data_IF_188850059171
#
_entry.id   IF_188850059171
#
_cell.length_a   1.000
_cell.length_b   1.000
_cell.length_c   1.000
_cell.angle_alpha   90.00
_cell.angle_beta   90.00
_cell.angle_gamma   90.00
#
_symmetry.space_group_name_H-M   'P 1'
#
loop_
_entity.id
_entity.type
_entity.pdbx_description
1 polymer ?
#
# COMPACT_ATOMS: atom_id res chain seq x y z
N UNK A 1 -6.02 -1.59 0.64
CA UNK A 1 -5.10 -1.19 -0.27
C UNK A 1 -5.50 -1.40 -1.61
N UNK A 2 -5.17 -0.91 -2.51
CA UNK A 2 -6.24 -1.11 -3.74
C UNK A 2 -5.13 -0.84 -5.38
N UNK A 3 -4.44 0.37 -5.12
CA UNK A 3 -3.73 0.65 -5.95
C UNK A 3 -2.77 -0.32 -6.45
N UNK A 4 -2.03 -0.65 -4.78
CA UNK A 4 -0.52 -1.09 -5.01
C UNK A 4 -0.81 -2.60 -5.47
N UNK A 5 -1.78 -3.09 -5.50
CA UNK A 5 -2.05 -4.71 -6.82
C UNK A 5 -1.84 -4.46 -8.01
N UNK A 6 -2.73 -3.20 -8.84
CA UNK A 6 -2.60 -2.27 -10.46
C UNK A 6 -0.74 -2.62 -10.31
N UNK A 7 -0.41 -2.77 -11.73
CA UNK A 7 0.84 -2.89 -12.39
C UNK A 7 1.03 -1.20 -12.37
N UNK A 8 1.99 -0.50 -12.56
CA UNK A 8 2.71 0.70 -12.42
C UNK A 8 1.73 1.48 -13.44
N UNK A 9 1.67 0.93 -14.96
CA UNK A 9 1.06 1.64 -15.95
C UNK A 9 -0.42 2.04 -15.34
N UNK A 10 -1.06 1.05 -15.15
CA UNK A 10 -2.30 1.08 -14.57
C UNK A 10 -2.86 1.87 -13.35
N UNK A 11 -1.63 1.59 -12.47
CA UNK A 11 -2.18 2.86 -11.10
C UNK A 11 -1.95 4.58 -11.71
N UNK A 12 -1.16 4.77 -12.40
CA UNK A 12 -1.79 6.26 -13.45
C UNK A 12 -2.66 6.41 -14.27
N UNK A 13 -2.98 5.41 -14.75
CA UNK A 13 -4.61 5.53 -15.62
C UNK A 13 -5.56 5.47 -14.54
N UNK A 14 -5.54 4.87 -13.66
CA UNK A 14 -6.78 4.78 -12.59
C UNK A 14 -6.67 6.06 -11.89
N UNK A 15 -5.77 6.91 -11.46
CA UNK A 15 -5.63 7.82 -10.97
C UNK A 15 -6.06 9.20 -11.74
N UNK A 16 -5.79 9.07 -13.21
CA UNK A 16 -6.24 9.72 -13.81
C UNK A 16 -7.82 9.76 -14.14
N UNK A 17 -8.18 8.79 -14.36
CA UNK A 17 -9.79 8.62 -14.58
C UNK A 17 -10.35 8.77 -12.73
N UNK A 18 -9.90 8.55 -11.88
CA UNK A 18 -10.67 9.39 -10.63
C UNK A 18 -10.34 10.75 -10.61
N UNK A 19 -9.55 11.46 -11.45
CA UNK A 19 -9.59 12.78 -11.22
C UNK A 19 -10.53 13.64 -12.69
N UNK A 20 -10.85 13.00 -13.62
CA UNK A 20 -11.42 13.24 -14.38
C UNK A 20 -13.50 13.06 -14.34
N UNK A 21 -13.25 12.09 -12.97
CA UNK A 21 -14.98 11.71 -12.79
C UNK A 21 -15.09 12.43 -11.34
N UNK A 22 -14.06 13.39 -11.17
CA UNK A 22 -14.07 14.17 -9.49
C UNK A 22 -14.62 15.48 -10.02
N UNK A 23 -15.93 15.80 -9.46
CA UNK A 23 -16.44 17.30 -9.93
C UNK A 23 -15.48 18.48 -9.40
N UNK A 24 -15.05 19.66 -9.63
CA UNK A 24 -14.29 20.51 -9.10
C UNK A 24 -14.63 20.78 -7.81
N UNK A 25 -13.25 20.70 -7.29
CA UNK A 25 -13.09 20.64 -6.37
C UNK A 25 -13.64 19.96 -5.26
N UNK A 26 -13.95 18.55 -5.80
CA UNK A 26 -13.82 17.68 -5.18
C UNK A 26 -12.74 16.60 -4.05
N UNK A 27 -12.82 16.45 -3.45
CA UNK A 27 -11.74 15.69 -2.74
C UNK A 27 -11.30 13.74 -2.64
N UNK A 28 -10.08 13.95 -3.15
CA UNK A 28 -9.71 12.43 -2.78
C UNK A 28 -9.06 11.91 -2.30
N UNK A 29 -9.44 10.75 -1.05
CA UNK A 29 -8.69 10.34 0.16
C UNK A 29 -8.21 8.97 -0.03
N UNK A 30 -6.95 8.59 -0.27
CA UNK A 30 -6.88 7.46 -0.40
C UNK A 30 -5.62 6.80 0.70
N UNK A 31 -5.79 5.43 1.38
CA UNK A 31 -4.81 4.41 1.71
C UNK A 31 -4.51 3.25 0.95
N UNK A 32 -2.84 3.12 0.79
CA UNK A 32 -2.62 2.24 0.11
C UNK A 32 -0.93 2.05 0.91
N UNK A 33 -0.42 0.43 0.64
CA UNK A 33 0.79 0.29 0.67
C UNK A 33 1.81 0.84 -0.27
N UNK A 34 2.67 1.27 0.30
CA UNK A 34 3.55 1.94 -0.29
C UNK A 34 5.36 1.16 -0.25
N UNK A 35 6.23 1.12 -1.50
CA UNK A 35 7.38 0.94 -0.88
C UNK A 35 7.95 2.47 0.19
N UNK A 36 8.62 1.47 1.02
CA UNK A 36 9.37 2.42 1.85
C UNK A 36 10.89 3.23 1.05
N UNK A 37 11.70 3.97 1.12
CA UNK A 37 13.00 4.01 0.59
C UNK A 37 14.25 3.78 0.67
N UNK A 38 14.13 2.74 1.28
CA UNK A 38 15.81 2.41 1.74
C UNK A 38 15.35 1.02 0.50
N UNK A 39 17.18 0.58 -0.06
CA UNK A 39 16.66 -0.56 -0.55
C UNK A 39 15.65 -2.04 0.06
N UNK A 40 14.92 -2.50 -0.98
CA UNK A 40 14.78 -3.83 -0.77
C UNK A 40 15.15 -4.78 -0.18
N UNK A 41 15.27 -5.21 1.14
CA UNK A 41 16.38 -6.29 1.96
C UNK A 41 15.98 -7.93 1.47
N UNK A 42 16.64 -8.80 1.33
CA UNK A 42 16.30 -10.22 0.91
C UNK A 42 15.07 -10.92 1.71
N UNK A 43 14.56 -10.35 3.02
CA UNK A 43 13.78 -10.78 3.74
C UNK A 43 12.14 -10.24 2.95
N UNK A 44 12.53 -9.39 2.64
CA UNK A 44 11.05 -8.29 2.40
C UNK A 44 10.90 -9.05 1.10
N UNK A 45 12.09 -9.13 0.16
CA UNK A 45 11.62 -10.07 -1.04
C UNK A 45 10.86 -10.88 -0.50
N UNK A 46 11.10 -12.04 0.19
CA UNK A 46 10.63 -13.29 -0.05
C UNK A 46 9.81 -13.49 0.52
N UNK A 47 9.64 -12.72 1.70
CA UNK A 47 8.06 -12.98 2.88
C UNK A 47 7.18 -11.88 2.78
N UNK A 48 7.23 -10.54 2.25
CA UNK A 48 6.47 -9.58 1.51
C UNK A 48 5.92 -9.54 -0.14
N UNK A 49 6.94 -9.41 -0.96
CA UNK A 49 7.19 -9.01 -1.90
C UNK A 49 6.30 -10.77 -2.78
N UNK A 50 7.29 -11.38 -2.68
CA UNK A 50 7.11 -12.42 -3.46
C UNK A 50 5.66 -13.04 -2.67
N UNK A 51 5.11 -13.49 -1.60
CA UNK A 51 4.30 -13.79 -0.52
C UNK A 51 2.83 -13.09 -1.62
N UNK A 52 3.10 -11.80 -1.53
CA UNK A 52 1.80 -11.60 -2.25
C UNK A 52 1.66 -10.38 -3.24
N UNK A 53 2.51 -11.12 -3.82
CA UNK A 53 2.76 -10.95 -5.72
C UNK A 53 3.07 -9.42 -6.31
N UNK A 54 3.93 -8.97 -4.88
CA UNK A 54 4.19 -7.61 -5.66
C UNK A 54 4.97 -7.75 -6.60
N UNK A 55 5.58 -6.96 -7.63
CA UNK A 55 6.58 -6.99 -8.32
C UNK A 55 7.41 -5.39 -7.97
N UNK A 56 6.58 -4.77 -7.92
CA UNK A 56 7.12 -3.25 -7.49
C UNK A 56 5.73 -2.59 -7.14
N UNK A 57 6.26 -1.82 -6.21
CA UNK A 57 5.80 -0.86 -5.10
C UNK A 57 6.13 0.66 -5.39
N UNK A 58 5.29 1.67 -5.25
CA UNK A 58 5.28 3.11 -5.43
C UNK A 58 5.74 3.63 -4.13
N UNK A 59 6.83 4.36 -4.10
CA UNK A 59 6.73 5.25 -2.13
C UNK A 59 5.52 6.59 -2.36
N UNK A 60 5.41 6.84 -1.74
CA UNK A 60 4.89 8.28 -0.87
C UNK A 60 4.68 9.44 -2.27
N UNK A 61 6.43 9.10 -2.27
CA UNK A 61 6.66 10.77 -3.46
C UNK A 61 6.28 10.46 -4.98
N UNK A 62 6.04 9.41 -5.31
CA UNK A 62 6.01 8.45 -6.38
C UNK A 62 4.52 9.05 -7.01
N UNK A 63 3.76 8.48 -5.70
CA UNK A 63 2.00 8.91 -5.63
C UNK A 63 1.59 10.35 -6.19
N UNK A 64 2.35 11.41 -4.82
CA UNK A 64 2.37 12.85 -4.85
C UNK A 64 2.79 13.82 -6.25
N UNK A 65 3.80 13.26 -7.24
CA UNK A 65 4.36 13.54 -8.16
C UNK A 65 3.24 13.45 -9.31
N UNK A 66 2.68 11.82 -9.79
CA UNK A 66 1.65 11.59 -10.50
C UNK A 66 0.68 12.14 -10.59
N UNK A 67 -0.30 12.68 -8.80
CA UNK A 67 -1.18 13.53 -8.57
C UNK A 67 -1.12 14.72 -8.76
N UNK A 68 0.33 15.43 -8.65
CA UNK A 68 0.30 16.87 -8.83
C UNK A 68 0.46 17.26 -10.30
N UNK A 69 1.52 16.25 -11.19
CA UNK A 69 2.27 16.47 -12.40
C UNK A 69 1.21 16.20 -13.81
N UNK A 70 0.49 15.48 -13.24
CA UNK A 70 -0.46 14.16 -14.19
C UNK A 70 -1.44 14.19 -13.78
N UNK A 71 -2.43 14.48 -12.98
CA UNK A 71 -3.80 14.54 -12.56
C UNK A 71 -4.10 15.93 -12.16
N UNK A 72 -3.37 16.70 -12.14
CA UNK A 72 -3.77 18.11 -11.64
C UNK A 72 -4.19 18.42 -10.44
N UNK A 73 -4.15 17.38 -9.30
CA UNK A 73 -4.64 17.74 -8.26
C UNK A 73 -3.68 18.56 -7.34
N UNK A 74 -4.12 19.22 -6.54
CA UNK A 74 -3.15 19.63 -4.82
C UNK A 74 -2.98 18.61 -3.95
N UNK A 75 -1.86 17.81 -3.71
CA UNK A 75 -1.92 17.00 -2.26
C UNK A 75 -1.45 18.16 -0.79
N UNK A 76 -2.71 17.76 -0.20
CA UNK A 76 -3.29 18.60 1.26
C UNK A 76 -2.20 18.00 2.22
N UNK A 77 -2.56 16.79 2.26
CA UNK A 77 -1.41 15.91 3.13
C UNK A 77 -1.12 14.19 3.02
N UNK A 78 0.00 14.23 3.64
CA UNK A 78 0.31 12.75 3.29
C UNK A 78 1.17 12.27 4.59
N UNK A 79 -0.14 10.78 5.13
CA UNK A 79 0.38 10.68 6.47
C UNK A 79 1.29 8.96 6.59
N UNK A 80 2.12 8.96 7.19
CA UNK A 80 3.43 7.62 7.05
C UNK A 80 2.11 7.05 8.21
N UNK A 81 1.92 5.90 7.81
CA UNK A 81 1.30 4.78 8.95
C UNK A 81 1.90 3.75 9.17
N UNK A 82 3.20 3.39 8.67
CA UNK A 82 4.44 2.72 8.76
C UNK A 82 4.10 2.02 10.35
N UNK A 83 4.20 2.76 11.20
CA UNK A 83 4.35 2.53 12.80
C UNK A 83 2.63 1.74 12.77
N UNK A 84 1.79 2.11 12.31
CA UNK A 84 0.30 1.29 12.63
C UNK A 84 -0.08 0.00 12.26
N UNK A 85 0.55 0.09 10.34
CA UNK A 85 1.36 -1.22 9.80
C UNK A 85 1.94 -2.32 10.81
N UNK A 86 3.18 -1.97 11.40
CA UNK A 86 3.80 -2.65 12.26
C UNK A 86 2.98 -3.27 13.74
N UNK A 87 1.94 -2.39 14.23
CA UNK A 87 1.14 -2.82 15.43
C UNK A 87 0.21 -3.87 15.12
N UNK A 88 -0.37 -3.32 13.89
CA UNK A 88 -1.20 -4.27 12.94
C UNK A 88 -1.06 -5.54 12.74
N UNK A 89 0.29 -6.04 12.09
CA UNK A 89 0.85 -7.20 11.44
C UNK A 89 1.44 -7.80 12.59
N UNK A 90 2.01 -7.52 14.02
CA UNK A 90 2.36 -7.83 15.42
C UNK A 90 1.04 -8.47 16.07
N UNK A 91 -0.19 -8.03 16.00
CA UNK A 91 -1.06 -8.35 16.67
C UNK A 91 -2.01 -9.66 15.86
N UNK A 92 -1.91 -9.40 14.21
CA UNK A 92 -2.38 -10.71 13.38
C UNK A 92 -1.28 -11.99 13.60
N UNK A 93 -0.19 -11.95 13.98
CA UNK A 93 1.28 -12.65 13.95
C UNK A 93 0.94 -13.23 15.22
N UNK A 94 0.70 -12.73 16.45
CA UNK A 94 -0.20 -13.42 17.63
C UNK A 94 -1.23 -14.42 17.43
N UNK A 95 -2.31 -13.87 17.07
CA UNK A 95 -3.17 -14.35 16.86
C UNK A 95 -2.94 -15.63 15.99
N UNK A 96 -2.68 -15.53 14.83
CA UNK A 96 -2.21 -16.91 14.06
C UNK A 96 -1.34 -17.79 14.60
N UNK A 97 -0.68 -17.48 15.61
CA UNK A 97 0.05 -18.34 16.83
C UNK A 97 -0.85 -18.93 17.72
N UNK A 98 -1.39 -18.31 17.96
CA UNK A 98 -2.42 -19.44 19.04
C UNK A 98 -3.52 -20.02 18.55
N UNK A 99 -3.99 -19.77 16.99
CA UNK A 99 -4.25 -20.72 16.15
C UNK A 99 -3.97 -21.64 15.81
N UNK A 100 -2.73 -21.92 15.62
CA UNK A 100 -1.80 -22.82 15.28
C UNK A 100 -1.54 -23.38 16.47
N UNK A 101 -1.46 -23.41 17.52
CA UNK A 101 -1.20 -24.03 18.99
C UNK A 101 -2.46 -25.00 19.20
N UNK A 102 -3.50 -24.13 18.91
CA UNK A 102 -4.78 -24.67 19.41
C UNK A 102 -5.16 -26.00 18.29
N UNK A 103 -4.91 -25.62 16.97
CA UNK A 103 -4.98 -27.21 15.64
C UNK A 103 -4.24 -27.91 16.27
N UNK A 104 -2.76 -28.09 16.87
CA UNK A 104 -2.06 -29.00 17.14
C UNK A 104 -2.16 -29.84 18.31
N UNK A 105 -3.21 -28.84 19.51
CA UNK A 105 -3.15 -29.99 20.94
C UNK A 105 -5.11 -31.01 20.31
N UNK A 106 -5.55 -30.93 19.14
CA UNK A 106 -6.49 -31.42 19.03
C UNK A 106 -6.28 -32.61 18.28
N UNK A 107 -4.94 -33.07 17.93
CA UNK A 107 -4.41 -33.94 17.24
C UNK A 107 -3.72 -35.20 18.47
#
# INVERSE_FOLDING_TARGET
>A
AALCHAPPLDRAQALKAIADELVPGGLFVLNDAVAGYAPVSAAAQLHFYERLHYDTLWNGRMYQQVLEESCGFQVLEYVDLTSHLATSYAALSKEAQVAADESDNDE
#
